data_IF_417321557878
#
_entry.id   IF_417321557878
#
_cell.length_a   1.000
_cell.length_b   1.000
_cell.length_c   1.000
_cell.angle_alpha   90.00
_cell.angle_beta   90.00
_cell.angle_gamma   90.00
#
_symmetry.space_group_name_H-M   'P 1'
#
loop_
_entity.id
_entity.type
_entity.pdbx_description
1 polymer ?
#
# COMPACT_ATOMS: atom_id res chain seq x y z
N UNK A 1 47.71 30.56 12.02
CA UNK A 1 48.27 30.12 10.91
C UNK A 1 47.03 30.06 10.23
N UNK A 2 46.28 30.52 9.14
CA UNK A 2 45.21 31.01 8.50
C UNK A 2 45.56 30.22 7.40
N UNK A 3 44.70 29.26 7.02
CA UNK A 3 44.11 29.12 5.77
C UNK A 3 42.59 28.80 5.16
N UNK A 4 42.30 29.92 4.76
CA UNK A 4 40.63 29.72 3.57
C UNK A 4 40.93 29.41 2.95
N UNK A 5 40.02 28.54 2.58
CA UNK A 5 39.70 27.53 1.00
C UNK A 5 38.18 28.25 1.05
N UNK A 6 38.32 29.54 0.01
CA UNK A 6 36.88 29.39 -0.63
C UNK A 6 36.61 28.71 -1.87
N UNK A 7 35.62 27.87 -1.92
CA UNK A 7 35.21 27.08 -3.55
C UNK A 7 34.18 28.57 -3.57
N UNK A 8 34.39 28.45 -4.97
CA UNK A 8 33.48 29.42 -5.91
C UNK A 8 32.35 28.46 -6.54
N UNK A 9 31.29 29.02 -6.60
CA UNK A 9 29.90 29.00 -7.22
C UNK A 9 30.57 28.37 -8.68
N UNK A 10 29.47 27.49 -8.72
CA UNK A 10 29.21 27.21 -10.68
C UNK A 10 27.34 27.26 -10.19
N UNK A 11 26.76 28.09 -11.10
CA UNK A 11 25.33 28.63 -11.54
C UNK A 11 25.59 27.99 -13.02
N UNK A 12 24.78 27.16 -12.94
CA UNK A 12 23.96 26.55 -14.01
C UNK A 12 22.49 27.10 -14.38
N UNK A 13 22.30 27.84 -16.03
CA UNK A 13 21.27 28.60 -15.86
C UNK A 13 20.21 27.82 -16.51
N UNK A 14 19.21 27.74 -17.07
CA UNK A 14 18.20 27.68 -17.96
C UNK A 14 18.60 26.83 -18.93
N UNK A 15 17.53 26.16 -19.46
CA UNK A 15 17.03 25.36 -20.39
C UNK A 15 15.40 25.14 -20.79
N UNK A 16 14.55 26.17 -20.89
CA UNK A 16 12.61 26.23 -21.30
C UNK A 16 12.62 26.08 -22.68
N UNK A 17 12.27 24.55 -22.79
CA UNK A 17 11.57 24.80 -24.30
C UNK A 17 10.92 23.15 -24.05
N UNK A 18 9.75 23.14 -24.45
CA UNK A 18 8.18 23.81 -25.13
C UNK A 18 7.31 22.49 -25.98
N UNK A 19 6.75 21.85 -25.81
CA UNK A 19 5.80 21.68 -26.57
C UNK A 19 4.70 21.24 -26.20
N UNK A 20 3.77 21.77 -25.56
CA UNK A 20 1.91 21.07 -25.91
C UNK A 20 1.71 20.01 -27.07
N UNK A 21 1.43 18.92 -27.13
CA UNK A 21 0.54 18.18 -28.09
C UNK A 21 -0.53 17.81 -27.43
N UNK A 22 -2.11 18.56 -28.06
CA UNK A 22 -2.99 19.22 -28.15
C UNK A 22 -3.86 18.13 -28.97
N UNK A 23 -4.20 16.49 -28.28
CA UNK A 23 -5.11 15.73 -29.43
C UNK A 23 -6.71 15.45 -28.78
N UNK A 24 -7.39 16.22 -29.34
CA UNK A 24 -9.01 16.30 -29.80
C UNK A 24 -9.36 14.60 -30.09
N UNK A 25 -9.94 13.91 -29.37
CA UNK A 25 -10.63 12.89 -29.75
C UNK A 25 -12.09 12.77 -29.00
N UNK A 26 -12.87 13.99 -28.84
CA UNK A 26 -14.08 14.16 -28.59
C UNK A 26 -14.89 12.76 -29.41
N UNK A 27 -15.34 11.70 -28.57
CA UNK A 27 -16.43 10.61 -29.44
C UNK A 27 -17.63 11.19 -28.45
N UNK A 28 -18.43 11.43 -29.21
CA UNK A 28 -20.02 11.85 -29.56
C UNK A 28 -20.33 10.89 -30.06
N UNK A 29 -21.42 9.71 -29.46
CA UNK A 29 -22.15 9.00 -29.90
C UNK A 29 -23.68 8.88 -29.28
N UNK A 30 -24.45 9.97 -29.23
CA UNK A 30 -26.17 9.96 -28.80
C UNK A 30 -26.81 8.67 -28.78
N UNK A 31 -27.93 8.83 -28.14
CA UNK A 31 -28.67 7.68 -27.00
C UNK A 31 -29.97 7.21 -28.00
N UNK A 32 -30.50 5.98 -27.36
CA UNK A 32 -31.97 5.84 -27.31
C UNK A 32 -31.79 4.16 -26.77
N UNK A 33 -32.74 3.58 -26.22
CA UNK A 33 -33.85 4.09 -25.84
C UNK A 33 -34.54 2.81 -24.84
N UNK A 34 -35.33 3.08 -24.13
CA UNK A 34 -36.82 2.85 -23.82
C UNK A 34 -36.82 0.92 -22.92
N UNK A 35 -37.81 1.42 -21.80
CA UNK A 35 -38.88 0.06 -21.81
C UNK A 35 -38.41 -1.24 -21.69
N UNK A 36 -39.07 -2.25 -20.77
CA UNK A 36 -40.35 -1.98 -19.80
C UNK A 36 -40.19 -3.82 -20.24
N UNK A 37 -41.21 -3.66 -18.55
CA UNK A 37 -41.64 -5.27 -17.90
C UNK A 37 -41.06 -6.60 -18.05
N UNK A 38 -41.41 -7.08 -16.87
CA UNK A 38 -41.87 -8.11 -16.51
C UNK A 38 -42.21 -9.61 -17.56
N UNK A 39 -41.38 -10.65 -16.98
CA UNK A 39 -42.32 -11.80 -17.23
C UNK A 39 -42.11 -12.44 -15.42
N UNK A 40 -42.71 -13.11 -14.77
CA UNK A 40 -42.76 -13.63 -14.04
C UNK A 40 -42.66 -15.29 -14.39
N UNK A 41 -42.06 -16.00 -13.44
CA UNK A 41 -42.05 -17.73 -13.14
C UNK A 41 -42.50 -17.89 -11.87
N UNK A 42 -43.43 -18.41 -11.48
CA UNK A 42 -43.65 -19.24 -10.55
C UNK A 42 -42.72 -20.35 -10.22
N UNK A 43 -41.73 -20.42 -9.26
CA UNK A 43 -40.99 -22.17 -8.97
C UNK A 43 -41.37 -21.84 -7.77
N UNK A 44 -42.27 -22.99 -7.06
CA UNK A 44 -42.66 -23.25 -5.89
C UNK A 44 -41.34 -24.42 -5.31
N UNK A 45 -41.64 -24.57 -3.75
CA UNK A 45 -40.84 -24.77 -2.59
C UNK A 45 -40.18 -26.37 -2.70
N UNK A 46 -39.03 -26.80 -2.81
CA UNK A 46 -38.69 -27.44 -1.37
C UNK A 46 -37.24 -27.23 -0.97
N UNK A 47 -37.07 -27.04 0.19
CA UNK A 47 -35.51 -26.44 0.64
C UNK A 47 -34.82 -27.57 1.01
N UNK A 48 -33.15 -27.25 0.58
CA UNK A 48 -32.43 -27.72 1.81
C UNK A 48 -31.57 -26.03 2.84
N UNK A 49 -32.14 -26.33 3.73
CA UNK A 49 -31.14 -25.31 4.37
C UNK A 49 -29.96 -25.73 4.62
N UNK A 50 -28.73 -25.23 3.48
CA UNK A 50 -27.52 -25.37 3.32
C UNK A 50 -26.90 -24.03 3.68
N UNK A 51 -26.88 -23.79 5.40
CA UNK A 51 -26.21 -23.16 5.83
C UNK A 51 -24.87 -22.73 5.38
N UNK A 52 -24.83 -20.91 4.61
CA UNK A 52 -23.72 -20.60 3.85
C UNK A 52 -22.49 -20.67 5.18
N UNK A 53 -21.45 -21.80 5.32
CA UNK A 53 -20.35 -21.81 6.02
C UNK A 53 -19.47 -20.26 5.35
N UNK A 54 -20.16 -19.61 6.59
CA UNK A 54 -19.15 -18.52 6.70
C UNK A 54 -17.68 -18.75 6.42
N UNK A 55 -17.05 -18.35 5.53
CA UNK A 55 -15.88 -18.92 5.15
C UNK A 55 -14.66 -18.99 6.20
N UNK A 56 -14.10 -19.99 6.13
CA UNK A 56 -13.25 -20.16 6.99
C UNK A 56 -12.05 -19.06 7.04
N UNK A 57 -12.15 -18.43 7.66
CA UNK A 57 -10.74 -17.35 8.63
C UNK A 57 -9.64 -18.23 8.90
N UNK A 58 -9.49 -19.51 9.16
CA UNK A 58 -8.22 -20.15 9.46
C UNK A 58 -7.58 -19.87 8.13
N UNK A 59 -6.24 -19.43 7.92
CA UNK A 59 -5.31 -19.62 7.09
C UNK A 59 -5.01 -20.82 6.76
N UNK A 60 -4.93 -21.45 5.57
CA UNK A 60 -3.70 -22.65 5.49
C UNK A 60 -3.12 -23.23 6.72
N UNK A 61 -2.89 -24.17 7.28
CA UNK A 61 -2.56 -24.15 8.66
C UNK A 61 -0.86 -23.97 8.47
N UNK A 62 -0.46 -24.25 7.35
CA UNK A 62 0.86 -23.62 7.20
C UNK A 62 1.59 -22.19 6.97
N UNK A 63 0.40 -20.95 6.70
CA UNK A 63 0.91 -19.86 6.42
C UNK A 63 1.24 -19.27 7.66
N UNK A 64 1.83 -18.06 7.19
CA UNK A 64 2.25 -17.48 8.66
C UNK A 64 1.35 -16.49 8.72
N UNK A 65 2.26 -16.02 10.23
CA UNK A 65 0.92 -15.02 10.97
C UNK A 65 1.51 -13.94 11.41
N UNK A 66 1.33 -12.49 10.99
CA UNK A 66 1.38 -10.95 12.28
C UNK A 66 0.91 -10.77 13.48
N UNK A 67 2.16 -10.87 14.01
CA UNK A 67 1.40 -10.76 15.76
C UNK A 67 1.04 -9.16 15.69
N UNK A 68 2.29 -8.38 15.37
CA UNK A 68 1.62 -6.69 15.65
C UNK A 68 2.18 -6.11 14.85
N UNK A 69 2.36 -4.63 14.74
CA UNK A 69 2.66 -4.46 13.45
C UNK A 69 2.75 -2.21 14.19
N UNK A 70 3.38 -1.73 13.52
CA UNK A 70 3.40 -0.17 13.54
C UNK A 70 3.97 0.17 12.27
N UNK A 71 2.77 1.78 11.96
CA UNK A 71 3.60 2.58 10.65
C UNK A 71 3.81 3.67 11.40
N UNK A 72 4.86 4.13 11.46
CA UNK A 72 5.51 5.57 11.63
C UNK A 72 5.97 6.30 10.82
N UNK A 73 6.01 7.60 11.16
CA UNK A 73 7.06 8.63 10.06
C UNK A 73 7.33 9.64 11.32
N UNK A 74 8.38 10.08 10.41
CA UNK A 74 9.24 11.57 10.54
C UNK A 74 9.74 12.57 10.01
N UNK A 75 9.93 13.78 10.62
CA UNK A 75 10.35 14.74 9.36
C UNK A 75 11.85 15.05 9.51
N UNK A 76 12.38 14.17 8.66
CA UNK A 76 14.16 14.29 8.65
C UNK A 76 13.92 15.90 7.84
N UNK A 77 14.51 16.57 9.12
CA UNK A 77 15.44 17.75 8.60
C UNK A 77 17.06 17.65 8.43
N UNK A 78 17.63 17.70 6.75
CA UNK A 78 18.87 17.83 6.66
C UNK A 78 19.12 18.44 5.52
N UNK A 79 18.68 19.33 5.61
CA UNK A 79 18.85 20.60 3.97
C UNK A 79 17.46 20.84 3.93
N UNK A 80 17.09 19.81 2.93
CA UNK A 80 15.31 19.60 2.85
C UNK A 80 14.85 18.91 3.43
N UNK A 81 13.08 19.54 3.82
CA UNK A 81 12.41 18.59 4.35
C UNK A 81 11.90 17.64 3.94
N UNK A 82 12.38 16.34 4.58
CA UNK A 82 11.41 15.20 4.12
C UNK A 82 11.23 13.75 5.18
N UNK A 83 9.78 13.54 4.83
CA UNK A 83 9.27 12.59 5.16
C UNK A 83 9.48 11.19 5.36
N UNK A 84 10.12 10.75 6.32
CA UNK A 84 10.14 9.20 5.94
C UNK A 84 9.23 8.60 6.57
N UNK A 85 8.53 7.15 6.20
CA UNK A 85 7.85 6.12 6.97
C UNK A 85 8.76 5.22 7.21
N UNK A 86 8.53 4.03 7.94
CA UNK A 86 9.02 2.93 8.31
C UNK A 86 7.64 2.04 8.92
N UNK A 87 6.99 1.00 8.29
CA UNK A 87 6.76 0.17 9.04
C UNK A 87 7.37 -0.87 9.60
N UNK A 88 6.64 -1.64 10.74
CA UNK A 88 7.66 -2.33 11.34
C UNK A 88 6.95 -3.36 11.87
N UNK A 89 6.85 -4.78 11.79
CA UNK A 89 5.62 -6.02 12.23
C UNK A 89 6.81 -6.94 12.42
N UNK A 90 5.90 -7.62 13.97
CA UNK A 90 6.58 -9.02 13.89
C UNK A 90 5.60 -10.10 13.17
N UNK A 91 5.87 -10.76 12.84
CA UNK A 91 5.48 -12.29 12.29
C UNK A 91 6.40 -13.68 12.89
N UNK A 92 5.52 -14.43 12.53
CA UNK A 92 6.03 -15.68 13.15
C UNK A 92 4.99 -17.07 11.89
N UNK A 93 6.35 -18.34 11.55
CA UNK A 93 5.82 -18.94 11.00
C UNK A 93 6.13 -20.16 11.41
N UNK A 94 4.90 -20.81 10.95
CA UNK A 94 5.00 -22.64 11.64
C UNK A 94 6.21 -23.29 11.34
N UNK A 95 7.38 -23.33 10.13
CA UNK A 95 8.30 -23.84 9.79
C UNK A 95 9.24 -22.78 9.74
N UNK A 96 8.95 -22.08 10.53
CA UNK A 96 10.68 -20.76 11.19
C UNK A 96 11.20 -19.90 9.37
N UNK A 97 10.49 -20.30 8.39
CA UNK A 97 11.18 -19.80 7.08
C UNK A 97 10.36 -18.96 6.52
N UNK A 98 9.91 -17.57 6.92
CA UNK A 98 9.78 -16.33 6.49
C UNK A 98 10.33 -16.07 5.25
N UNK A 99 10.04 -15.94 4.31
CA UNK A 99 10.28 -14.89 3.09
C UNK A 99 9.81 -13.15 3.29
N UNK A 100 10.21 -12.81 2.36
CA UNK A 100 9.84 -11.24 2.37
C UNK A 100 8.09 -11.20 1.97
N UNK A 101 7.41 -9.87 2.17
CA UNK A 101 6.10 -9.26 2.13
C UNK A 101 6.31 -8.46 1.21
N UNK A 102 4.33 -7.97 1.40
CA UNK A 102 4.13 -6.38 0.93
C UNK A 102 3.92 -5.36 1.87
N UNK A 103 3.74 -4.59 1.92
CA UNK A 103 2.65 -3.66 2.38
C UNK A 103 1.74 -2.51 1.16
N UNK A 104 1.08 -2.53 1.30
CA UNK A 104 0.10 -1.38 0.52
C UNK A 104 -0.68 -0.26 1.54
N UNK A 105 -0.33 1.23 0.73
CA UNK A 105 -0.19 1.97 1.53
C UNK A 105 -1.67 2.82 1.22
N UNK A 106 -3.17 2.89 1.71
CA UNK A 106 -4.65 3.09 1.37
C UNK A 106 -4.52 4.51 1.62
N UNK A 107 -5.23 5.24 0.89
CA UNK A 107 -5.96 6.91 1.48
C UNK A 107 -7.29 6.03 1.43
N UNK A 108 -8.41 6.16 2.14
CA UNK A 108 -9.60 5.52 2.12
C UNK A 108 -9.48 4.07 1.18
N UNK A 109 -10.10 3.80 0.38
CA UNK A 109 -10.17 2.32 -0.45
C UNK A 109 -9.38 2.38 -1.52
N UNK A 110 -9.04 3.81 -1.21
CA UNK A 110 -7.34 4.09 -2.82
C UNK A 110 -6.26 3.54 -2.39
N UNK A 111 -5.60 2.40 -2.86
CA UNK A 111 -4.03 2.19 -3.11
C UNK A 111 -3.19 3.57 -3.62
N UNK A 112 -2.56 4.09 -2.55
CA UNK A 112 -1.48 4.97 -2.95
C UNK A 112 0.00 4.56 -2.97
N UNK A 113 0.21 3.71 -2.99
CA UNK A 113 1.63 3.18 -2.93
C UNK A 113 1.98 1.66 -2.27
N UNK A 114 2.58 0.95 -2.84
CA UNK A 114 2.82 -0.56 -2.98
C UNK A 114 4.54 -0.53 -2.49
N UNK A 115 4.73 -1.16 -1.13
CA UNK A 115 5.88 -0.87 -0.77
C UNK A 115 6.48 -2.67 -0.49
N UNK A 116 7.60 -3.04 -0.61
CA UNK A 116 8.27 -4.49 -0.16
C UNK A 116 8.51 -4.37 1.08
N UNK A 117 8.40 -5.80 1.82
CA UNK A 117 8.37 -5.65 3.61
C UNK A 117 9.63 -6.72 3.47
N UNK A 118 10.86 -6.33 4.09
CA UNK A 118 11.67 -7.80 4.64
C UNK A 118 11.83 -8.00 5.46
N UNK A 119 11.94 -9.48 5.59
CA UNK A 119 11.54 -10.00 7.01
C UNK A 119 13.17 -10.50 7.31
N UNK A 120 13.57 -10.69 8.93
CA UNK A 120 14.87 -10.86 9.19
C UNK A 120 14.05 -12.90 9.76
N UNK A 121 15.38 -13.43 10.26
CA UNK A 121 14.98 -14.71 10.44
C UNK A 121 14.50 -15.25 12.11
N UNK A 122 14.25 -13.65 12.84
CA UNK A 122 14.08 -13.81 14.08
C UNK A 122 12.40 -13.02 13.73
N UNK A 123 11.95 -12.64 12.67
CA UNK A 123 10.38 -12.74 12.85
C UNK A 123 10.22 -11.06 12.64
N UNK A 124 11.08 -10.36 12.47
CA UNK A 124 11.32 -8.86 12.24
C UNK A 124 10.82 -8.51 10.75
N UNK A 125 9.93 -8.35 10.12
CA UNK A 125 8.99 -7.70 8.93
C UNK A 125 9.28 -5.76 9.02
N UNK A 126 10.51 -5.83 7.72
CA UNK A 126 10.28 -4.07 7.96
C UNK A 126 10.15 -3.71 6.54
N UNK A 127 9.63 -2.39 6.06
CA UNK A 127 9.69 -1.54 5.32
C UNK A 127 9.84 -0.02 5.36
N UNK A 128 10.76 0.72 4.58
CA UNK A 128 10.52 1.95 4.66
C UNK A 128 10.56 2.68 3.57
N UNK A 129 9.99 3.86 3.17
CA UNK A 129 10.55 4.82 2.51
C UNK A 129 9.89 6.41 2.68
N UNK A 130 10.46 6.84 1.51
CA UNK A 130 10.27 8.49 1.62
C UNK A 130 8.92 8.93 0.87
N UNK A 131 8.28 10.08 1.13
CA UNK A 131 7.68 10.79 0.54
C UNK A 131 7.90 11.07 -1.12
N UNK A 132 9.58 11.60 -1.03
CA UNK A 132 9.86 11.61 -2.87
C UNK A 132 9.63 10.23 -3.30
N UNK A 133 9.15 8.92 -2.66
CA UNK A 133 9.05 7.52 -3.26
C UNK A 133 7.45 7.75 -3.64
N UNK A 134 6.42 8.17 -2.82
CA UNK A 134 5.13 7.82 -2.76
C UNK A 134 4.28 8.45 -2.81
N UNK A 135 4.71 9.94 -2.45
CA UNK A 135 3.69 10.86 -2.10
C UNK A 135 3.16 11.04 -0.75
N UNK A 136 3.45 10.16 -0.15
CA UNK A 136 2.63 9.99 1.65
C UNK A 136 3.56 10.89 2.19
N UNK A 137 2.75 11.58 2.87
CA UNK A 137 3.05 12.82 3.80
C UNK A 137 2.86 12.75 5.32
N UNK A 138 3.65 12.86 6.62
CA UNK A 138 3.19 12.70 7.82
C UNK A 138 2.68 13.71 8.00
N UNK A 139 2.23 14.74 7.38
CA UNK A 139 1.27 15.74 7.70
C UNK A 139 -0.52 15.09 8.00
N UNK A 140 -0.62 14.29 7.22
CA UNK A 140 -1.94 13.39 7.29
C UNK A 140 -1.79 11.96 7.78
N UNK A 141 -0.70 11.46 8.63
CA UNK A 141 -0.30 10.30 8.83
C UNK A 141 -1.83 9.21 9.59
N UNK A 142 -2.72 10.09 9.52
CA UNK A 142 -4.10 9.19 10.59
C UNK A 142 -4.84 9.36 9.33
N UNK A 143 -4.87 9.87 8.00
CA UNK A 143 -5.33 9.48 7.01
C UNK A 143 -5.42 7.93 6.32
N UNK A 144 -3.58 8.04 6.09
CA UNK A 144 -3.22 6.32 5.74
C UNK A 144 -3.44 5.17 6.63
N UNK A 145 -4.07 4.06 5.96
CA UNK A 145 -3.61 2.81 6.62
C UNK A 145 -2.64 1.75 5.72
N UNK A 146 -2.24 0.83 6.56
CA UNK A 146 -1.03 0.56 5.66
C UNK A 146 -1.84 -1.12 6.36
N UNK A 147 -1.85 -1.96 5.22
CA UNK A 147 -1.87 -3.28 5.48
C UNK A 147 -0.86 -4.25 4.29
N UNK A 148 -0.91 -5.06 5.64
CA UNK A 148 0.73 -5.82 5.42
C UNK A 148 0.80 -7.12 5.39
N UNK A 149 1.19 -8.10 4.45
CA UNK A 149 0.73 -9.07 3.74
C UNK A 149 2.32 -9.78 4.19
N UNK A 150 3.07 -10.91 4.81
CA UNK A 150 4.42 -11.50 4.63
C UNK A 150 3.62 -12.81 4.21
N UNK A 151 5.15 -13.66 3.72
CA UNK A 151 5.29 -14.99 2.93
C UNK A 151 6.26 -15.60 3.34
N UNK A 152 5.74 -17.23 3.27
CA UNK A 152 6.97 -18.02 3.96
C UNK A 152 7.66 -18.06 2.44
N UNK A 153 8.65 -19.38 2.89
CA UNK A 153 9.36 -19.70 1.34
C UNK A 153 8.76 -20.64 -0.05
N UNK A 154 7.64 -20.89 1.08
CA UNK A 154 6.55 -22.21 -0.15
C UNK A 154 5.66 -21.15 -0.93
N UNK A 155 5.55 -19.48 -0.53
CA UNK A 155 4.47 -18.77 -1.42
C UNK A 155 3.64 -18.70 -0.19
N UNK A 156 3.11 -19.49 0.61
CA UNK A 156 1.81 -19.22 1.48
C UNK A 156 1.65 -18.14 2.01
N UNK A 157 0.45 -17.06 2.17
CA UNK A 157 0.44 -15.30 2.31
C UNK A 157 -0.17 -15.18 3.41
N UNK A 158 -0.07 -14.72 4.84
CA UNK A 158 -0.67 -14.29 5.92
C UNK A 158 -1.84 -13.60 5.39
N UNK A 159 -3.08 -13.73 6.12
CA UNK A 159 -4.13 -12.75 6.42
C UNK A 159 -2.96 -11.14 6.37
N UNK A 160 -4.24 -10.15 5.69
CA UNK A 160 -3.57 -8.42 5.91
C UNK A 160 -3.72 -8.22 7.18
N UNK A 161 -2.86 -7.64 8.00
CA UNK A 161 -2.75 -7.04 9.11
C UNK A 161 -2.60 -5.67 8.62
N UNK A 162 -3.90 -5.08 9.73
CA UNK A 162 -4.23 -3.41 9.28
C UNK A 162 -3.48 -2.52 10.31
N UNK A 163 -2.81 -1.64 10.02
CA UNK A 163 -2.56 -0.36 10.89
C UNK A 163 -2.66 0.87 10.27
N UNK A 164 -2.72 1.93 11.19
CA UNK A 164 -2.86 3.02 11.03
C UNK A 164 -1.75 3.76 11.28
N UNK A 165 -1.74 5.03 10.68
CA UNK A 165 -0.26 5.62 10.51
C UNK A 165 -0.29 6.92 11.92
N UNK A 166 1.10 6.73 11.86
CA UNK A 166 1.42 7.31 13.18
C UNK A 166 2.19 8.22 12.74
N UNK A 167 2.39 9.71 13.46
CA UNK A 167 3.69 10.41 13.41
C UNK A 167 3.77 10.77 14.77
N UNK A 168 5.28 10.62 14.92
CA UNK A 168 5.96 10.75 15.37
C UNK A 168 7.24 11.76 15.89
#
# INVERSE_FOLDING_TARGET
>A
MLLTCLAVWALLPLGCAGAPDSDDASHDSDPAAQSDDSSAEAGDDTGSGDTAETGDTTPPGDAPSISSCEALCWQHQTGDTTWQWVVDCHASDPDDDLANGRSEVRQGASVVSEQLVACSAEGRCTSSFTEAQTGVRCDAATSYTFMVWVSDLEGHESAPFSVQGRQQ
#
